data_IF_169583629997
#
_entry.id   IF_169583629997
#
_cell.length_a   1.000
_cell.length_b   1.000
_cell.length_c   1.000
_cell.angle_alpha   90.00
_cell.angle_beta   90.00
_cell.angle_gamma   90.00
#
_symmetry.space_group_name_H-M   'P 1'
#
loop_
_entity.id
_entity.type
_entity.pdbx_description
1 polymer ?
#
# COMPACT_ATOMS: atom_id res chain seq x y z
N UNK A 1 -18.57 16.32 -3.28
CA UNK A 1 -17.84 15.06 -3.47
C UNK A 1 -17.89 14.69 -4.95
N UNK A 2 -16.95 15.19 -5.77
CA UNK A 2 -16.82 14.74 -7.14
C UNK A 2 -15.95 13.49 -7.19
N UNK A 3 -14.78 13.58 -6.54
CA UNK A 3 -13.79 12.51 -6.43
C UNK A 3 -14.47 11.19 -6.07
N UNK A 4 -15.31 11.21 -5.03
CA UNK A 4 -15.97 10.04 -4.48
C UNK A 4 -16.69 9.25 -5.55
N UNK A 5 -17.32 9.95 -6.50
CA UNK A 5 -18.04 9.30 -7.58
C UNK A 5 -17.08 8.41 -8.35
N UNK A 6 -15.95 8.98 -8.77
CA UNK A 6 -14.96 8.23 -9.53
C UNK A 6 -14.45 7.09 -8.66
N UNK A 7 -14.11 7.38 -7.40
CA UNK A 7 -13.54 6.42 -6.47
C UNK A 7 -14.48 5.23 -6.30
N UNK A 8 -15.79 5.43 -6.31
CA UNK A 8 -16.76 4.36 -6.20
C UNK A 8 -16.69 3.45 -7.42
N UNK A 9 -16.75 4.00 -8.64
CA UNK A 9 -16.71 3.10 -9.80
C UNK A 9 -15.37 2.37 -9.83
N UNK A 10 -14.28 3.09 -9.61
CA UNK A 10 -12.92 2.59 -9.63
C UNK A 10 -12.75 1.49 -8.58
N UNK A 11 -13.40 1.60 -7.42
CA UNK A 11 -13.32 0.59 -6.38
C UNK A 11 -14.01 -0.67 -6.82
N UNK A 12 -15.23 -0.54 -7.34
CA UNK A 12 -15.96 -1.74 -7.76
C UNK A 12 -15.17 -2.45 -8.86
N UNK A 13 -14.67 -1.68 -9.83
CA UNK A 13 -13.79 -2.11 -10.90
C UNK A 13 -12.56 -2.82 -10.33
N UNK A 14 -11.93 -2.28 -9.29
CA UNK A 14 -10.76 -2.88 -8.66
C UNK A 14 -11.11 -4.28 -8.17
N UNK A 15 -12.13 -4.40 -7.31
CA UNK A 15 -12.51 -5.70 -6.76
C UNK A 15 -12.78 -6.69 -7.90
N UNK A 16 -13.57 -6.26 -8.88
CA UNK A 16 -13.95 -7.06 -10.04
C UNK A 16 -12.71 -7.54 -10.79
N UNK A 17 -11.70 -6.68 -10.90
CA UNK A 17 -10.50 -6.95 -11.68
C UNK A 17 -9.76 -8.15 -11.10
N UNK A 18 -9.87 -8.34 -9.79
CA UNK A 18 -9.38 -9.55 -9.14
C UNK A 18 -8.76 -9.18 -7.80
N UNK A 19 -9.58 -9.08 -6.76
CA UNK A 19 -9.14 -8.79 -5.41
C UNK A 19 -8.29 -9.91 -4.85
N UNK A 20 -7.02 -9.88 -5.23
CA UNK A 20 -6.05 -10.90 -4.92
C UNK A 20 -5.00 -10.33 -3.99
N UNK A 21 -4.06 -9.61 -4.59
CA UNK A 21 -3.00 -8.89 -3.90
C UNK A 21 -3.54 -7.70 -3.13
N UNK A 22 -4.81 -7.38 -3.30
CA UNK A 22 -5.49 -6.33 -2.60
C UNK A 22 -6.83 -6.94 -2.21
N UNK A 23 -7.09 -7.02 -0.91
CA UNK A 23 -8.29 -7.64 -0.38
C UNK A 23 -8.75 -6.83 0.82
N UNK A 24 -9.87 -7.25 1.40
CA UNK A 24 -10.52 -6.51 2.48
C UNK A 24 -10.69 -5.04 2.08
N UNK A 25 -10.90 -4.76 0.78
CA UNK A 25 -11.25 -3.43 0.31
C UNK A 25 -12.57 -3.08 0.99
N UNK A 26 -12.61 -1.94 1.68
CA UNK A 26 -13.84 -1.39 2.24
C UNK A 26 -13.81 0.11 2.02
N UNK A 27 -14.99 0.73 2.03
CA UNK A 27 -15.15 2.16 1.84
C UNK A 27 -16.28 2.56 2.78
N UNK A 28 -16.15 3.69 3.49
CA UNK A 28 -17.20 4.14 4.41
C UNK A 28 -18.33 4.77 3.60
N UNK A 29 -19.52 4.96 4.18
CA UNK A 29 -20.60 5.60 3.44
C UNK A 29 -20.34 7.11 3.38
N UNK A 30 -20.07 7.70 4.54
CA UNK A 30 -19.87 9.14 4.67
C UNK A 30 -18.48 9.48 4.19
N UNK A 31 -17.47 8.85 4.80
CA UNK A 31 -16.08 9.07 4.46
C UNK A 31 -15.67 8.12 3.32
N UNK A 32 -16.50 8.00 2.28
CA UNK A 32 -16.21 7.08 1.17
C UNK A 32 -14.95 7.51 0.42
N UNK A 33 -14.62 8.81 0.51
CA UNK A 33 -13.36 9.36 0.05
C UNK A 33 -12.17 8.59 0.59
N UNK A 34 -12.20 8.18 1.86
CA UNK A 34 -11.11 7.40 2.42
C UNK A 34 -11.38 5.90 2.25
N UNK A 35 -10.30 5.16 1.99
CA UNK A 35 -10.34 3.74 1.71
C UNK A 35 -9.59 3.02 2.82
N UNK A 36 -9.95 1.77 3.08
CA UNK A 36 -9.19 0.92 3.98
C UNK A 36 -9.20 -0.48 3.43
N UNK A 37 -8.11 -1.21 3.62
CA UNK A 37 -8.09 -2.63 3.32
C UNK A 37 -6.72 -3.20 3.64
N UNK A 38 -6.38 -4.32 3.03
CA UNK A 38 -5.05 -4.88 3.16
C UNK A 38 -4.54 -5.26 1.78
N UNK A 39 -3.24 -5.51 1.70
CA UNK A 39 -2.60 -5.95 0.49
C UNK A 39 -1.84 -7.21 0.86
N UNK A 40 -2.09 -8.27 0.10
CA UNK A 40 -1.49 -9.58 0.23
C UNK A 40 -0.32 -9.60 -0.73
N UNK A 41 0.93 -9.58 -0.24
CA UNK A 41 2.09 -9.67 -1.10
C UNK A 41 2.37 -11.13 -1.46
N UNK A 42 3.41 -11.37 -2.28
CA UNK A 42 3.80 -12.71 -2.70
C UNK A 42 5.23 -12.99 -2.24
N UNK A 43 6.14 -12.07 -2.56
CA UNK A 43 7.57 -12.14 -2.27
C UNK A 43 7.86 -12.21 -0.77
N UNK A 44 7.54 -11.16 0.02
CA UNK A 44 7.73 -11.22 1.45
C UNK A 44 6.74 -12.20 2.06
N UNK A 45 7.02 -12.70 3.26
CA UNK A 45 6.29 -13.77 3.92
C UNK A 45 4.83 -13.43 4.20
N UNK A 46 3.96 -13.63 3.21
CA UNK A 46 2.52 -13.42 3.33
C UNK A 46 1.84 -14.60 4.02
N UNK A 47 2.50 -15.75 4.11
CA UNK A 47 1.92 -16.91 4.77
C UNK A 47 1.46 -16.55 6.18
N UNK A 48 2.21 -15.68 6.87
CA UNK A 48 1.93 -15.39 8.27
C UNK A 48 0.93 -14.25 8.41
N UNK A 49 0.61 -13.51 7.35
CA UNK A 49 -0.21 -12.31 7.46
C UNK A 49 -0.04 -11.40 6.24
N UNK A 50 -0.46 -10.14 6.35
CA UNK A 50 -0.51 -9.18 5.27
C UNK A 50 -0.19 -7.81 5.85
N UNK A 51 -0.41 -6.75 5.07
CA UNK A 51 -0.12 -5.38 5.49
C UNK A 51 -1.41 -4.60 5.31
N UNK A 52 -1.93 -4.00 6.39
CA UNK A 52 -3.14 -3.21 6.28
C UNK A 52 -2.76 -1.80 5.93
N UNK A 53 -3.46 -1.20 4.99
CA UNK A 53 -3.18 0.15 4.57
C UNK A 53 -4.49 0.92 4.44
N UNK A 54 -4.37 2.25 4.50
CA UNK A 54 -5.48 3.16 4.47
C UNK A 54 -5.07 4.25 3.49
N UNK A 55 -5.95 4.58 2.53
CA UNK A 55 -5.63 5.51 1.47
C UNK A 55 -6.57 6.69 1.63
N UNK A 56 -6.04 7.81 2.11
CA UNK A 56 -6.85 8.99 2.33
C UNK A 56 -6.94 9.72 0.99
N UNK A 57 -8.10 9.69 0.35
CA UNK A 57 -8.27 10.25 -0.99
C UNK A 57 -9.30 11.38 -0.94
N UNK A 58 -8.86 12.61 -0.67
CA UNK A 58 -9.80 13.69 -0.38
C UNK A 58 -10.57 14.10 -1.63
N UNK A 59 -11.57 14.97 -1.44
CA UNK A 59 -12.28 15.58 -2.55
C UNK A 59 -11.31 16.27 -3.51
N UNK A 60 -10.22 16.79 -2.95
CA UNK A 60 -9.14 17.44 -3.65
C UNK A 60 -8.28 16.46 -4.47
N UNK A 61 -8.73 15.23 -4.74
CA UNK A 61 -8.01 14.28 -5.58
C UNK A 61 -7.47 14.92 -6.88
N UNK A 62 -8.30 15.56 -7.73
CA UNK A 62 -7.80 16.13 -8.96
C UNK A 62 -6.95 17.39 -8.73
N UNK A 63 -6.89 17.90 -7.50
CA UNK A 63 -6.05 19.03 -7.08
C UNK A 63 -4.73 18.60 -6.45
N UNK A 64 -4.63 17.41 -5.84
CA UNK A 64 -3.42 17.01 -5.12
C UNK A 64 -3.38 15.50 -4.97
N UNK A 65 -2.21 14.88 -4.80
CA UNK A 65 -2.13 13.45 -4.64
C UNK A 65 -2.67 13.04 -3.25
N UNK A 66 -3.16 11.80 -3.11
CA UNK A 66 -3.60 11.25 -1.84
C UNK A 66 -2.40 10.95 -0.94
N UNK A 67 -2.70 10.52 0.29
CA UNK A 67 -1.70 9.98 1.19
C UNK A 67 -2.10 8.54 1.48
N UNK A 68 -1.12 7.72 1.84
CA UNK A 68 -1.35 6.36 2.30
C UNK A 68 -0.64 6.25 3.64
N UNK A 69 -1.21 5.50 4.58
CA UNK A 69 -0.49 5.15 5.79
C UNK A 69 -0.83 3.71 6.14
N UNK A 70 0.19 2.87 6.32
CA UNK A 70 0.03 1.51 6.78
C UNK A 70 -0.39 1.58 8.24
N UNK A 71 -1.40 0.81 8.61
CA UNK A 71 -1.79 0.66 10.00
C UNK A 71 -0.82 -0.29 10.69
N UNK A 72 -0.47 -1.38 10.01
CA UNK A 72 0.40 -2.40 10.55
C UNK A 72 1.84 -1.95 10.37
N UNK A 73 2.73 -2.36 11.29
CA UNK A 73 4.17 -2.11 11.18
C UNK A 73 4.67 -2.58 9.81
N UNK A 74 5.75 -1.95 9.33
CA UNK A 74 6.34 -2.25 8.03
C UNK A 74 7.82 -2.52 8.20
N UNK A 75 8.38 -3.29 7.27
CA UNK A 75 9.82 -3.51 7.19
C UNK A 75 10.25 -3.35 5.72
N UNK A 76 9.54 -2.51 4.98
CA UNK A 76 9.76 -2.30 3.56
C UNK A 76 10.26 -0.88 3.39
N UNK A 77 11.40 -0.64 2.74
CA UNK A 77 12.03 0.67 2.68
C UNK A 77 11.17 1.70 1.97
N UNK A 78 10.24 1.27 1.12
CA UNK A 78 9.40 2.17 0.35
C UNK A 78 8.33 2.84 1.22
N UNK A 79 8.19 2.38 2.47
CA UNK A 79 7.29 2.92 3.47
C UNK A 79 8.16 3.28 4.69
N UNK A 80 7.66 4.17 5.54
CA UNK A 80 8.30 4.68 6.75
C UNK A 80 7.76 3.88 7.93
N UNK A 81 8.45 3.90 9.06
CA UNK A 81 8.00 3.20 10.25
C UNK A 81 6.62 3.67 10.72
N UNK A 82 6.27 4.94 10.49
CA UNK A 82 4.94 5.44 10.78
C UNK A 82 3.95 5.12 9.66
N UNK A 83 4.23 4.08 8.85
CA UNK A 83 3.37 3.65 7.77
C UNK A 83 3.33 4.62 6.59
N UNK A 84 4.00 5.78 6.66
CA UNK A 84 3.90 6.78 5.61
C UNK A 84 4.54 6.28 4.34
N UNK A 85 4.16 6.82 3.19
CA UNK A 85 4.68 6.38 1.91
C UNK A 85 5.24 7.57 1.13
N UNK A 86 6.19 7.30 0.22
CA UNK A 86 6.60 8.27 -0.78
C UNK A 86 6.90 7.53 -2.08
N UNK A 87 5.90 7.33 -2.94
CA UNK A 87 6.06 6.69 -4.24
C UNK A 87 5.70 7.70 -5.32
N UNK A 88 6.28 7.57 -6.52
CA UNK A 88 6.04 8.51 -7.61
C UNK A 88 4.57 8.64 -7.98
N UNK A 89 3.79 7.57 -7.82
CA UNK A 89 2.35 7.53 -8.12
C UNK A 89 1.59 8.64 -7.39
N UNK A 90 2.07 9.06 -6.23
CA UNK A 90 1.43 10.10 -5.41
C UNK A 90 2.46 11.15 -5.00
N UNK A 91 3.62 11.18 -5.66
CA UNK A 91 4.64 12.16 -5.36
C UNK A 91 4.16 13.52 -5.86
N UNK A 92 4.54 14.61 -5.20
CA UNK A 92 4.13 15.95 -5.61
C UNK A 92 4.59 16.23 -7.04
N UNK A 93 5.85 15.94 -7.35
CA UNK A 93 6.39 16.18 -8.68
C UNK A 93 5.73 15.30 -9.74
N UNK A 94 5.07 14.22 -9.34
CA UNK A 94 4.35 13.34 -10.25
C UNK A 94 2.89 13.25 -9.84
N UNK A 95 2.35 14.35 -9.30
CA UNK A 95 0.93 14.45 -9.05
C UNK A 95 0.23 14.47 -10.41
N UNK A 96 -0.35 13.34 -10.80
CA UNK A 96 -1.14 13.23 -12.01
C UNK A 96 -2.59 13.06 -11.55
N UNK A 97 -3.50 14.00 -11.86
CA UNK A 97 -4.91 13.84 -11.52
C UNK A 97 -5.56 12.70 -12.32
N UNK A 98 -4.91 12.25 -13.40
CA UNK A 98 -5.33 11.08 -14.14
C UNK A 98 -5.09 9.78 -13.36
N UNK A 99 -4.27 9.79 -12.31
CA UNK A 99 -4.02 8.59 -11.52
C UNK A 99 -5.27 8.26 -10.69
N UNK A 100 -5.32 7.05 -10.15
CA UNK A 100 -6.40 6.58 -9.29
C UNK A 100 -5.83 5.57 -8.32
N UNK A 101 -6.69 5.03 -7.46
CA UNK A 101 -6.32 4.02 -6.50
C UNK A 101 -5.78 2.76 -7.16
N UNK A 102 -6.13 2.47 -8.41
CA UNK A 102 -5.55 1.30 -9.06
C UNK A 102 -4.03 1.46 -9.10
N UNK A 103 -3.56 2.65 -9.50
CA UNK A 103 -2.14 2.97 -9.58
C UNK A 103 -1.51 3.00 -8.20
N UNK A 104 -2.24 3.50 -7.20
CA UNK A 104 -1.71 3.61 -5.86
C UNK A 104 -1.48 2.21 -5.30
N UNK A 105 -2.53 1.40 -5.26
CA UNK A 105 -2.54 0.08 -4.67
C UNK A 105 -1.51 -0.80 -5.36
N UNK A 106 -1.55 -0.83 -6.70
CA UNK A 106 -0.59 -1.64 -7.42
C UNK A 106 0.84 -1.16 -7.15
N UNK A 107 1.06 0.12 -6.85
CA UNK A 107 2.34 0.63 -6.38
C UNK A 107 2.72 -0.06 -5.07
N UNK A 108 1.88 0.01 -4.03
CA UNK A 108 2.27 -0.61 -2.77
C UNK A 108 2.62 -2.07 -3.01
N UNK A 109 1.75 -2.82 -3.66
CA UNK A 109 1.99 -4.23 -3.92
C UNK A 109 3.30 -4.42 -4.66
N UNK A 110 3.58 -3.58 -5.66
CA UNK A 110 4.77 -3.63 -6.48
C UNK A 110 6.03 -3.40 -5.65
N UNK A 111 6.00 -2.48 -4.69
CA UNK A 111 7.13 -2.07 -3.86
C UNK A 111 7.28 -2.92 -2.60
N UNK A 112 6.21 -3.56 -2.16
CA UNK A 112 6.16 -4.43 -1.01
C UNK A 112 6.63 -5.82 -1.49
N UNK A 113 6.28 -6.19 -2.73
CA UNK A 113 6.85 -7.34 -3.40
C UNK A 113 8.31 -7.08 -3.72
N UNK A 114 8.56 -6.04 -4.51
CA UNK A 114 9.83 -5.82 -5.18
C UNK A 114 10.35 -4.42 -4.87
N UNK A 115 11.07 -4.26 -3.75
CA UNK A 115 11.43 -2.94 -3.27
C UNK A 115 12.63 -2.38 -4.03
N UNK A 116 12.65 -1.07 -4.26
CA UNK A 116 13.74 -0.42 -4.98
C UNK A 116 14.72 0.18 -3.95
N UNK A 117 15.89 -0.40 -3.71
CA UNK A 117 16.88 0.19 -2.83
C UNK A 117 17.61 1.37 -3.46
N UNK A 118 17.21 1.79 -4.68
CA UNK A 118 17.75 2.88 -5.44
C UNK A 118 17.70 4.18 -4.65
N UNK A 119 16.50 4.61 -4.26
CA UNK A 119 16.31 5.77 -3.40
C UNK A 119 14.90 5.77 -2.80
N UNK A 120 14.63 4.84 -1.87
CA UNK A 120 13.35 4.69 -1.20
C UNK A 120 13.26 5.60 0.03
N UNK A 121 12.16 5.49 0.80
CA UNK A 121 11.91 6.31 1.98
C UNK A 121 13.00 6.10 3.03
N UNK A 122 13.23 4.84 3.40
CA UNK A 122 14.29 4.46 4.32
C UNK A 122 15.31 3.65 3.53
N UNK A 123 16.31 4.33 2.97
CA UNK A 123 17.42 3.67 2.30
C UNK A 123 17.99 2.57 3.20
N UNK A 124 18.11 2.81 4.51
CA UNK A 124 18.58 1.83 5.51
C UNK A 124 17.92 0.47 5.36
N UNK A 125 16.58 0.40 5.41
CA UNK A 125 15.90 -0.88 5.30
C UNK A 125 16.23 -1.53 3.95
N UNK A 126 16.47 -0.71 2.93
CA UNK A 126 16.86 -1.13 1.60
C UNK A 126 18.31 -1.61 1.58
N UNK A 127 19.14 -1.10 2.48
CA UNK A 127 20.55 -1.46 2.60
C UNK A 127 20.65 -2.84 3.20
N UNK A 128 20.00 -3.07 4.35
CA UNK A 128 20.02 -4.41 4.92
C UNK A 128 19.36 -5.38 3.94
N UNK A 129 18.35 -4.95 3.20
CA UNK A 129 17.75 -5.82 2.18
C UNK A 129 18.79 -6.17 1.12
N UNK A 130 19.46 -5.15 0.58
CA UNK A 130 20.29 -5.28 -0.60
C UNK A 130 21.59 -6.00 -0.27
N UNK A 131 22.05 -5.92 0.98
CA UNK A 131 23.18 -6.69 1.45
C UNK A 131 22.71 -8.10 1.75
N UNK A 132 21.58 -8.25 2.42
CA UNK A 132 21.08 -9.54 2.86
C UNK A 132 19.56 -9.58 2.96
N UNK A 133 18.92 -10.00 1.88
CA UNK A 133 17.48 -10.23 1.92
C UNK A 133 17.07 -11.27 2.94
N UNK A 134 17.98 -12.07 3.50
CA UNK A 134 17.56 -13.13 4.40
C UNK A 134 17.07 -12.56 5.72
N UNK A 135 17.78 -11.59 6.30
CA UNK A 135 17.27 -10.91 7.49
C UNK A 135 16.04 -10.10 7.16
N UNK A 136 15.93 -9.54 5.96
CA UNK A 136 14.69 -8.86 5.60
C UNK A 136 13.53 -9.84 5.63
N UNK A 137 13.73 -11.01 5.02
CA UNK A 137 12.70 -12.04 4.90
C UNK A 137 12.32 -12.56 6.27
N UNK A 138 13.28 -12.81 7.15
CA UNK A 138 12.98 -13.45 8.43
C UNK A 138 12.37 -12.43 9.38
N UNK A 139 12.94 -11.22 9.43
CA UNK A 139 12.34 -10.13 10.18
C UNK A 139 10.91 -9.90 9.69
N UNK A 140 10.67 -9.94 8.36
CA UNK A 140 9.35 -9.80 7.80
C UNK A 140 8.43 -10.90 8.32
N UNK A 141 8.85 -12.16 8.26
CA UNK A 141 8.11 -13.30 8.75
C UNK A 141 7.55 -13.03 10.16
N UNK A 142 8.36 -12.44 11.01
CA UNK A 142 7.97 -12.09 12.37
C UNK A 142 7.11 -10.83 12.40
N UNK A 143 7.45 -9.81 11.63
CA UNK A 143 6.78 -8.51 11.62
C UNK A 143 5.32 -8.71 11.25
N UNK A 144 5.12 -9.43 10.16
CA UNK A 144 3.85 -9.94 9.71
C UNK A 144 3.14 -10.64 10.86
N UNK A 145 3.82 -11.57 11.54
CA UNK A 145 3.21 -12.34 12.62
C UNK A 145 2.95 -11.50 13.87
N UNK A 146 3.62 -10.36 14.04
CA UNK A 146 3.40 -9.47 15.17
C UNK A 146 2.14 -8.63 14.89
N UNK A 147 2.23 -7.80 13.86
CA UNK A 147 1.27 -6.74 13.55
C UNK A 147 0.70 -6.84 12.14
N UNK A 148 1.26 -7.67 11.26
CA UNK A 148 0.65 -7.86 9.95
C UNK A 148 -0.81 -8.26 10.12
N UNK A 149 -1.68 -7.82 9.21
CA UNK A 149 -3.07 -8.21 9.28
C UNK A 149 -3.16 -9.72 9.05
N UNK A 150 -4.24 -10.36 9.48
CA UNK A 150 -4.39 -11.76 9.12
C UNK A 150 -4.85 -11.80 7.68
N UNK A 151 -3.97 -12.18 6.75
CA UNK A 151 -4.40 -12.42 5.39
C UNK A 151 -5.43 -13.55 5.41
N UNK A 152 -6.37 -13.57 4.47
CA UNK A 152 -7.38 -14.62 4.43
C UNK A 152 -6.71 -15.96 4.11
N UNK A 153 -7.47 -17.06 4.20
CA UNK A 153 -6.96 -18.36 3.79
C UNK A 153 -6.98 -18.46 2.26
N UNK A 154 -7.99 -17.86 1.63
CA UNK A 154 -8.00 -17.45 0.23
C UNK A 154 -8.65 -16.09 0.25
#
# INVERSE_FOLDING_TARGET
MAASRRLMKELEEIRKCGMKNFRNIQVDEANLLTWQGLIVPDNPPYDKGAFRIEINFPAEYPFKPPKITFKTKIYHPNIDEKGQVCLPVISAENWKPATKTDQVIQSLIALVNDPQPEHPLRADLAEEYSKDRKKFCKNAEEFTKKYGEKRPVD
#
